data_IF_378253136567
#
_entry.id   IF_378253136567
#
_cell.length_a   1.000
_cell.length_b   1.000
_cell.length_c   1.000
_cell.angle_alpha   90.00
_cell.angle_beta   90.00
_cell.angle_gamma   90.00
#
_symmetry.space_group_name_H-M   'P 1'
#
loop_
_entity.id
_entity.type
_entity.pdbx_description
1 polymer ?
#
# COMPACT_ATOMS: atom_id res chain seq x y z
N UNK A 1 16.03 2.29 10.45
CA UNK A 1 14.46 3.12 9.92
C UNK A 1 14.52 4.26 10.90
N UNK A 2 14.22 5.24 10.36
CA UNK A 2 14.00 6.53 11.21
C UNK A 2 12.47 6.83 11.80
N UNK A 3 12.66 7.26 12.58
CA UNK A 3 11.16 7.70 13.24
C UNK A 3 10.04 8.99 12.49
N UNK A 4 10.91 9.18 11.55
CA UNK A 4 10.16 10.10 10.88
C UNK A 4 9.64 9.17 9.15
N UNK A 5 10.18 8.45 9.22
CA UNK A 5 9.91 7.56 8.34
C UNK A 5 9.08 6.80 8.18
N UNK A 6 8.66 5.98 9.43
CA UNK A 6 7.81 5.52 9.71
C UNK A 6 6.25 6.34 9.70
N UNK A 7 6.81 7.25 10.09
CA UNK A 7 5.15 8.77 9.98
C UNK A 7 4.65 9.04 9.42
N UNK A 8 6.22 8.72 7.94
CA UNK A 8 5.32 9.19 6.37
C UNK A 8 4.79 7.81 5.72
N UNK A 9 5.44 7.05 6.33
CA UNK A 9 4.91 5.78 5.50
C UNK A 9 3.52 5.64 5.96
N UNK A 10 3.19 5.49 7.49
CA UNK A 10 1.97 5.50 8.59
C UNK A 10 0.78 6.53 7.49
N UNK A 11 1.28 7.44 7.37
CA UNK A 11 0.16 8.56 6.99
C UNK A 11 0.06 8.31 5.51
N UNK A 12 0.93 7.89 4.62
CA UNK A 12 0.94 7.50 3.13
C UNK A 12 -0.47 6.60 2.66
N UNK A 13 0.13 5.02 3.77
CA UNK A 13 -1.60 4.28 3.68
C UNK A 13 -2.72 4.87 4.49
N UNK A 14 -2.60 5.80 5.20
CA UNK A 14 -3.86 5.99 5.82
C UNK A 14 -4.53 7.12 4.35
N UNK A 15 -3.85 7.97 4.13
CA UNK A 15 -4.61 8.75 2.91
C UNK A 15 -4.81 7.91 1.73
N UNK A 16 -3.91 6.55 1.59
CA UNK A 16 -4.37 6.12 0.25
C UNK A 16 -5.99 5.38 1.04
N UNK A 17 -6.54 5.12 1.71
CA UNK A 17 -7.81 4.71 2.08
C UNK A 17 -8.35 5.78 2.50
N UNK A 18 -8.09 6.69 2.99
CA UNK A 18 -9.44 7.64 3.44
C UNK A 18 -9.52 8.46 2.49
N UNK A 19 -8.53 8.71 1.32
CA UNK A 19 -9.01 9.93 0.04
C UNK A 19 -10.23 9.54 -0.75
N UNK A 20 -9.90 7.74 -1.32
CA UNK A 20 -10.83 7.34 -2.12
C UNK A 20 -12.02 7.26 -1.91
N UNK A 21 -12.37 7.21 -0.11
CA UNK A 21 -13.42 6.85 0.83
C UNK A 21 -14.31 7.71 0.49
N UNK A 22 -13.97 9.30 1.48
CA UNK A 22 -14.62 10.25 1.12
C UNK A 22 -14.57 10.75 -0.07
N UNK A 23 -14.05 10.30 -1.17
CA UNK A 23 -14.51 10.63 -2.26
C UNK A 23 -15.62 10.16 -3.14
N UNK A 24 -15.50 8.55 -2.69
CA UNK A 24 -16.79 8.03 -2.41
C UNK A 24 -18.08 8.47 -2.51
N UNK A 25 -18.16 8.68 -0.81
CA UNK A 25 -18.89 8.68 -0.26
C UNK A 25 -19.57 10.51 -0.60
N UNK A 26 -18.55 11.36 -0.91
CA UNK A 26 -18.92 13.09 -1.53
C UNK A 26 -19.49 12.36 -2.80
N UNK A 27 -19.01 11.76 -3.92
CA UNK A 27 -20.12 11.31 -5.22
C UNK A 27 -21.12 10.79 -5.02
N UNK A 28 -21.41 9.65 -4.26
CA UNK A 28 -22.73 8.84 -3.93
C UNK A 28 -23.69 9.99 -3.91
N UNK A 29 -23.29 11.11 -2.25
CA UNK A 29 -24.58 11.82 -2.32
C UNK A 29 -24.68 12.74 -3.24
N UNK A 30 -24.08 13.20 -4.38
CA UNK A 30 -24.21 13.95 -5.20
C UNK A 30 -25.10 12.81 -6.81
N UNK A 31 -24.94 11.32 -6.49
CA UNK A 31 -25.85 10.88 -7.35
C UNK A 31 -24.58 10.15 -8.21
N UNK A 32 -23.68 10.36 -8.14
CA UNK A 32 -22.44 9.95 -8.66
C UNK A 32 -21.69 8.32 -8.25
N UNK A 33 -22.46 7.69 -7.88
CA UNK A 33 -22.41 6.67 -6.86
C UNK A 33 -21.33 5.59 -7.80
N UNK A 34 -21.78 5.09 -9.17
CA UNK A 34 -20.84 4.47 -9.78
C UNK A 34 -19.65 4.72 -9.74
N UNK A 35 -19.57 6.29 -10.24
CA UNK A 35 -17.98 6.78 -10.35
C UNK A 35 -17.00 6.43 -9.01
N UNK A 36 -17.75 6.47 -7.60
CA UNK A 36 -17.73 6.79 -6.65
C UNK A 36 -17.03 5.53 -6.37
N UNK A 37 -17.41 4.33 -7.10
CA UNK A 37 -17.64 2.77 -6.75
C UNK A 37 -15.86 2.61 -7.36
N UNK A 38 -15.66 3.30 -8.83
CA UNK A 38 -14.41 2.96 -9.79
C UNK A 38 -13.75 3.60 -9.16
N UNK A 39 -13.60 5.33 -8.29
CA UNK A 39 -12.76 5.66 -7.41
C UNK A 39 -12.13 5.08 -6.21
N UNK A 40 -13.43 4.08 -5.46
CA UNK A 40 -13.06 3.40 -4.24
C UNK A 40 -11.82 2.38 -4.53
N UNK A 41 -12.64 1.10 -5.57
CA UNK A 41 -11.38 0.20 -6.22
C UNK A 41 -9.82 0.39 -7.14
N UNK A 42 -10.04 1.52 -8.18
CA UNK A 42 -8.81 2.13 -7.97
C UNK A 42 -8.11 2.72 -7.40
N UNK A 43 -8.29 3.62 -6.47
CA UNK A 43 -7.59 3.82 -5.02
C UNK A 43 -7.06 2.51 -4.54
N UNK A 44 -7.84 1.72 -4.17
CA UNK A 44 -7.07 0.11 -3.56
C UNK A 44 -6.47 -0.13 -4.15
N UNK A 45 -6.38 -0.51 -5.62
CA UNK A 45 -5.71 -0.87 -6.36
C UNK A 45 -4.04 -0.37 -6.37
N UNK A 46 -3.93 1.12 -6.80
CA UNK A 46 -3.35 1.81 -6.56
C UNK A 46 -2.40 1.95 -5.47
N UNK A 47 -3.38 1.96 -4.32
CA UNK A 47 -2.83 1.53 -2.65
C UNK A 47 -1.62 0.47 -3.08
N UNK A 48 -1.97 -0.96 -3.55
CA UNK A 48 -1.73 -2.30 -3.46
C UNK A 48 -0.57 -1.76 -3.95
N UNK A 49 -0.39 -1.40 -5.27
CA UNK A 49 1.02 -1.05 -6.11
C UNK A 49 2.08 -0.39 -5.60
N UNK A 50 1.21 0.67 -4.75
CA UNK A 50 2.56 0.99 -4.16
C UNK A 50 3.05 0.86 -2.91
N UNK A 51 2.36 -0.11 -1.64
CA UNK A 51 3.00 -1.07 -0.98
C UNK A 51 3.47 -1.98 -1.48
N UNK A 52 3.33 -2.54 -2.70
CA UNK A 52 4.24 -3.50 -3.59
C UNK A 52 5.79 -2.72 -4.05
N UNK A 53 5.46 -1.46 -5.16
CA UNK A 53 6.96 -0.89 -5.15
C UNK A 53 7.53 -0.66 -4.51
N UNK A 54 7.30 0.06 -3.19
CA UNK A 54 8.42 0.90 -2.64
C UNK A 54 8.46 -0.43 -1.40
N UNK A 55 7.52 -1.03 -0.74
CA UNK A 55 8.26 -1.98 0.43
C UNK A 55 8.06 -3.19 0.34
N UNK A 56 7.32 -3.91 -0.89
CA UNK A 56 7.82 -5.42 -1.32
C UNK A 56 9.03 -5.37 -2.12
N UNK A 57 9.09 -4.80 -3.43
CA UNK A 57 9.86 -5.69 -4.77
C UNK A 57 11.04 -4.84 -4.00
N UNK A 58 11.74 -3.63 -3.06
CA UNK A 58 13.19 -3.97 -3.18
C UNK A 58 13.78 -4.89 -1.93
N UNK A 59 12.54 -5.67 -1.48
CA UNK A 59 13.31 -6.67 -0.35
C UNK A 59 13.78 -7.84 -0.99
N UNK A 60 15.05 -7.94 -0.73
CA UNK A 60 15.60 -9.16 -1.23
C UNK A 60 15.63 -10.26 -0.30
N UNK A 61 14.17 -11.44 -0.80
CA UNK A 61 14.14 -12.44 0.40
C UNK A 61 15.02 -13.30 0.19
N UNK A 62 16.46 -13.08 0.57
CA UNK A 62 17.49 -14.13 0.29
C UNK A 62 16.78 -15.89 1.43
N UNK A 63 17.02 -17.09 1.18
CA UNK A 63 17.01 -18.09 2.11
C UNK A 63 17.69 -17.77 2.79
N UNK A 64 17.33 -18.83 4.46
CA UNK A 64 18.63 -19.06 5.07
C UNK A 64 20.04 -19.99 4.67
N UNK A 65 21.32 -18.90 5.19
CA UNK A 65 22.59 -19.41 4.60
C UNK A 65 22.24 -20.18 5.52
N UNK A 66 22.38 -21.46 4.97
CA UNK A 66 22.78 -23.28 5.59
C UNK A 66 24.34 -23.12 6.21
N UNK A 67 24.67 -22.53 7.45
CA UNK A 67 26.40 -22.70 7.78
C UNK A 67 26.62 -24.38 8.08
N UNK A 68 26.32 -25.19 7.77
CA UNK A 68 26.32 -26.31 7.80
C UNK A 68 26.65 -27.50 7.28
N UNK A 69 27.18 -26.68 5.99
CA UNK A 69 27.97 -28.03 4.79
C UNK A 69 29.63 -28.17 5.69
N UNK A 70 30.06 -29.09 6.22
CA UNK A 70 30.83 -29.05 6.63
C UNK A 70 31.74 -29.58 4.79
N UNK A 71 33.25 -28.65 5.14
CA UNK A 71 33.67 -29.17 3.73
C UNK A 71 35.09 -30.07 4.26
N UNK A 72 34.70 -31.55 3.54
CA UNK A 72 35.65 -32.80 3.76
C UNK A 72 36.46 -31.57 2.93
#
# INVERSE_FOLDING_TARGET
MDRSQLVTGGLLLVAIVLVPGLAKYALTQIGYASVGTVIWYGGYGVGVLLVWALWLRPLEITGPNDPGHPEE
#
